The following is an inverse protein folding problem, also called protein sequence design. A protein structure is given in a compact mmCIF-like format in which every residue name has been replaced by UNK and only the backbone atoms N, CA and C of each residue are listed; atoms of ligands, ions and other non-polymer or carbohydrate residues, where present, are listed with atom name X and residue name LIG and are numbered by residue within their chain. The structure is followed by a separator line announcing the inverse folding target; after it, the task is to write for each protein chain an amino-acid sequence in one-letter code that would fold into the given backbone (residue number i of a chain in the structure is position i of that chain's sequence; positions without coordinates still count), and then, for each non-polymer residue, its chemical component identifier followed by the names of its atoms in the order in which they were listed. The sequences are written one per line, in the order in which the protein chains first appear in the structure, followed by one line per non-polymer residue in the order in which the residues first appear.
data_IF_206509558737
#
_entry.id   IF_206509558737
#
_cell.length_a   1.000
_cell.length_b   1.000
_cell.length_c   1.000
_cell.angle_alpha   90.00
_cell.angle_beta   90.00
_cell.angle_gamma   90.00
#
_symmetry.space_group_name_H-M   'P 1'
#
loop_
_entity.id
_entity.type
_entity.pdbx_description
1 polymer ?
#
# COMPACT_ATOMS: atom_id res chain seq x y z
N UNK A 1 17.56 -29.19 -35.03
CA UNK A 1 17.43 -30.04 -34.29
C UNK A 1 16.43 -29.00 -32.87
N UNK A 2 15.43 -29.50 -33.30
CA UNK A 2 15.21 -29.32 -31.61
C UNK A 2 14.17 -30.31 -30.98
N UNK A 3 15.18 -30.89 -29.57
CA UNK A 3 15.27 -31.28 -29.00
C UNK A 3 13.58 -31.22 -27.72
N UNK A 4 12.70 -31.55 -27.77
CA UNK A 4 11.66 -30.66 -27.03
C UNK A 4 11.78 -30.06 -25.58
N UNK A 5 11.82 -28.82 -25.40
CA UNK A 5 12.41 -28.23 -24.43
C UNK A 5 11.68 -28.56 -23.36
N UNK A 6 10.60 -30.01 -22.98
CA UNK A 6 10.21 -30.43 -21.96
C UNK A 6 11.26 -31.60 -21.99
N UNK A 7 12.16 -32.38 -22.10
CA UNK A 7 12.70 -33.31 -22.09
C UNK A 7 13.97 -32.78 -21.32
N UNK A 8 14.51 -30.90 -21.32
CA UNK A 8 15.40 -30.52 -20.62
C UNK A 8 14.52 -30.31 -19.03
N UNK A 9 13.64 -29.92 -18.85
CA UNK A 9 13.41 -29.51 -17.85
C UNK A 9 12.80 -30.68 -16.90
N UNK A 10 12.88 -32.08 -16.89
CA UNK A 10 12.51 -33.27 -16.35
C UNK A 10 14.15 -33.50 -16.12
N UNK A 11 14.96 -33.35 -16.84
CA UNK A 11 16.34 -33.44 -16.67
C UNK A 11 16.77 -32.92 -15.37
N UNK A 12 16.62 -31.42 -15.61
CA UNK A 12 16.92 -30.98 -14.66
C UNK A 12 16.53 -30.75 -13.09
N UNK A 13 15.00 -31.49 -13.59
CA UNK A 13 14.45 -31.59 -11.76
C UNK A 13 15.12 -32.74 -11.55
N UNK A 14 15.82 -33.72 -12.13
CA UNK A 14 15.71 -34.93 -11.81
C UNK A 14 17.30 -34.92 -11.08
N UNK A 15 18.28 -33.96 -11.71
CA UNK A 15 19.78 -33.75 -11.35
C UNK A 15 19.48 -32.88 -9.53
N UNK A 16 18.29 -32.11 -9.75
CA UNK A 16 18.15 -30.98 -8.38
C UNK A 16 18.15 -32.35 -7.23
N UNK A 17 17.05 -33.91 -7.66
CA UNK A 17 16.74 -34.24 -6.39
C UNK A 17 17.40 -35.29 -6.08
N UNK A 18 18.86 -35.48 -6.33
CA UNK A 18 19.83 -36.80 -5.80
C UNK A 18 20.20 -36.33 -4.35
N UNK A 19 19.64 -37.62 -3.85
CA UNK A 19 19.94 -37.89 -2.44
C UNK A 19 21.55 -37.89 -2.23
N UNK A 20 22.10 -37.77 -1.08
CA UNK A 20 23.66 -38.44 -0.96
C UNK A 20 23.85 -39.33 -1.02
N UNK A 21 24.68 -40.56 -1.51
CA UNK A 21 24.82 -41.73 -1.50
C UNK A 21 26.09 -41.68 0.10
N UNK A 22 26.19 -42.18 1.09
CA UNK A 22 26.64 -42.18 1.96
C UNK A 22 27.76 -43.30 1.52
N UNK A 23 29.16 -43.20 1.26
CA UNK A 23 30.04 -43.87 1.18
C UNK A 23 31.68 -43.23 1.47
N UNK A 24 32.24 -43.86 2.83
CA UNK A 24 33.35 -42.73 3.38
C UNK A 24 34.61 -43.10 2.60
N UNK A 25 34.90 -42.23 1.59
CA UNK A 25 36.71 -42.62 0.87
C UNK A 25 37.38 -40.81 1.12
N UNK A 26 38.13 -41.50 1.66
CA UNK A 26 39.26 -40.08 1.94
C UNK A 26 39.66 -38.81 0.61
N UNK A 27 39.27 -39.25 -0.16
CA UNK A 27 39.04 -37.96 -1.46
C UNK A 27 38.16 -37.01 -1.49
N UNK A 28 39.42 -35.61 -1.76
CA UNK A 28 38.77 -34.53 -2.11
C UNK A 28 37.36 -34.71 -2.40
N UNK A 29 36.22 -34.42 -1.73
CA UNK A 29 34.61 -34.51 -2.23
C UNK A 29 34.61 -34.12 -3.88
N UNK A 30 34.17 -34.94 -4.89
CA UNK A 30 34.24 -34.59 -5.94
C UNK A 30 33.68 -33.39 -6.28
N UNK A 31 33.69 -32.17 -7.06
CA UNK A 31 33.16 -31.17 -7.29
C UNK A 31 31.81 -31.42 -7.83
N UNK A 32 30.36 -30.70 -7.42
CA UNK A 32 29.08 -30.78 -7.69
C UNK A 32 29.48 -31.05 -9.24
N UNK A 33 28.89 -31.55 -10.10
CA UNK A 33 28.53 -32.23 -11.52
C UNK A 33 28.11 -30.82 -12.25
N UNK A 34 27.29 -29.85 -11.56
CA UNK A 34 26.43 -28.68 -11.93
C UNK A 34 27.45 -27.55 -12.42
N UNK A 35 28.84 -27.54 -11.38
CA UNK A 35 29.64 -26.27 -11.96
C UNK A 35 30.53 -26.17 -12.94
N UNK A 36 30.59 -27.44 -13.73
CA UNK A 36 31.03 -28.36 -15.04
C UNK A 36 30.28 -27.77 -16.51
N UNK A 37 29.15 -27.61 -16.04
CA UNK A 37 28.27 -26.81 -17.18
C UNK A 37 28.70 -25.99 -17.69
N UNK A 38 28.26 -25.83 -19.24
CA UNK A 38 28.77 -24.56 -20.03
C UNK A 38 28.22 -23.12 -19.61
N UNK A 39 28.66 -22.31 -19.70
CA UNK A 39 28.04 -21.00 -18.90
C UNK A 39 26.36 -20.35 -19.61
N UNK A 40 26.18 -20.87 -21.21
CA UNK A 40 24.88 -21.01 -21.57
C UNK A 40 24.06 -21.51 -20.88
N UNK A 41 24.56 -22.82 -20.52
CA UNK A 41 23.49 -23.73 -19.96
C UNK A 41 23.55 -23.07 -18.46
N UNK A 42 24.41 -22.73 -17.59
CA UNK A 42 23.76 -21.99 -16.15
C UNK A 42 23.31 -20.99 -16.58
N UNK A 43 23.71 -19.82 -17.56
CA UNK A 43 22.45 -19.41 -18.03
C UNK A 43 20.86 -19.23 -18.39
N UNK A 44 20.86 -20.45 -19.17
CA UNK A 44 19.45 -21.06 -19.56
C UNK A 44 18.73 -21.70 -17.76
N UNK A 45 19.64 -22.22 -17.27
CA UNK A 45 19.04 -22.38 -15.55
C UNK A 45 18.49 -21.27 -15.16
N UNK A 46 19.73 -20.46 -14.65
CA UNK A 46 19.30 -19.13 -14.32
C UNK A 46 17.76 -18.38 -14.13
N UNK A 47 17.48 -18.21 -16.35
CA UNK A 47 16.39 -17.83 -16.75
C UNK A 47 15.02 -18.11 -16.46
N UNK A 48 15.09 -19.53 -16.14
CA UNK A 48 14.20 -20.39 -15.55
C UNK A 48 13.98 -20.87 -14.26
N UNK A 49 14.32 -19.76 -13.08
CA UNK A 49 13.99 -20.00 -11.63
C UNK A 49 12.56 -19.19 -12.05
N UNK A 50 11.97 -19.55 -10.92
CA UNK A 50 10.50 -18.99 -10.51
C UNK A 50 10.57 -17.62 -9.53
N UNK A 51 11.84 -18.03 -8.62
CA UNK A 51 11.80 -16.99 -7.98
C UNK A 51 13.13 -15.93 -8.08
N UNK A 52 12.88 -14.84 -7.12
CA UNK A 52 13.92 -13.72 -6.94
C UNK A 52 14.99 -14.31 -5.64
N UNK A 53 14.43 -15.22 -4.26
CA UNK A 53 15.27 -15.89 -3.66
C UNK A 53 15.95 -16.81 -4.16
N UNK A 54 15.37 -17.79 -4.84
CA UNK A 54 16.23 -18.90 -5.68
C UNK A 54 17.75 -18.80 -6.42
N UNK A 55 17.06 -17.40 -7.02
CA UNK A 55 18.24 -17.03 -7.75
C UNK A 55 19.52 -16.54 -7.00
N UNK A 56 18.73 -15.53 -5.67
CA UNK A 56 20.02 -15.49 -5.33
C UNK A 56 20.85 -16.54 -3.90
N UNK A 57 20.27 -17.08 -4.00
CA UNK A 57 20.36 -18.46 -2.99
C UNK A 57 21.58 -18.99 -3.89
N UNK A 58 20.83 -19.44 -5.39
CA UNK A 58 21.88 -20.05 -6.08
C UNK A 58 23.38 -19.05 -6.54
N UNK A 59 23.23 -18.12 -7.28
CA UNK A 59 24.24 -17.41 -6.90
C UNK A 59 25.23 -16.94 -5.94
N UNK A 60 24.71 -16.99 -4.54
CA UNK A 60 25.93 -16.89 -3.20
C UNK A 60 26.17 -18.44 -3.23
N UNK A 61 25.45 -19.53 -3.30
CA UNK A 61 25.84 -20.79 -2.74
C UNK A 61 26.61 -21.77 -3.93
N UNK A 62 26.92 -21.27 -5.29
CA UNK A 62 27.41 -22.19 -6.13
C UNK A 62 27.99 -20.94 -7.15
N UNK A 63 29.42 -20.85 -6.68
CA UNK A 63 30.56 -20.12 -7.50
C UNK A 63 30.30 -20.45 -8.70
N UNK A 64 29.99 -21.37 -9.53
CA UNK A 64 29.61 -21.23 -10.96
C UNK A 64 28.55 -20.80 -11.36
N UNK A 65 27.53 -20.59 -10.76
CA UNK A 65 26.41 -19.72 -11.26
C UNK A 65 26.68 -18.09 -10.65
N UNK A 66 27.14 -17.86 -9.42
CA UNK A 66 27.64 -16.57 -9.50
C UNK A 66 28.86 -15.59 -10.45
N UNK A 67 29.75 -16.46 -11.17
CA UNK A 67 30.18 -16.32 -12.16
C UNK A 67 29.04 -15.77 -13.44
N UNK A 68 28.36 -17.09 -13.49
CA UNK A 68 27.30 -17.35 -14.89
C UNK A 68 26.49 -15.89 -14.96
N UNK A 69 26.09 -15.63 -13.76
CA UNK A 69 25.06 -14.22 -13.43
C UNK A 69 25.96 -12.93 -13.91
N UNK A 70 27.11 -12.87 -12.80
CA UNK A 70 27.57 -11.47 -12.72
C UNK A 70 28.81 -11.40 -14.11
N UNK A 71 29.30 -12.01 -14.97
CA UNK A 71 30.25 -12.18 -15.92
C UNK A 71 29.19 -11.87 -17.05
N UNK A 72 27.96 -12.41 -16.79
CA UNK A 72 27.22 -12.21 -18.42
C UNK A 72 26.84 -10.69 -18.90
N UNK A 73 26.64 -10.05 -19.93
CA UNK A 73 26.63 -8.98 -20.35
C UNK A 73 25.01 -8.44 -19.79
N UNK A 74 24.94 -6.89 -19.32
CA UNK A 74 24.04 -6.57 -19.14
C UNK A 74 22.66 -6.86 -19.70
N UNK A 75 22.34 -7.63 -20.61
CA UNK A 75 21.37 -7.58 -21.79
C UNK A 75 20.89 -9.11 -20.66
N UNK A 76 21.83 -9.79 -21.37
CA UNK A 76 21.58 -11.26 -20.55
C UNK A 76 20.99 -11.14 -18.75
N UNK A 77 21.87 -10.23 -17.99
CA UNK A 77 21.31 -10.46 -16.74
C UNK A 77 20.03 -9.73 -16.98
N UNK A 78 19.11 -8.42 -18.08
CA UNK A 78 18.19 -8.31 -17.79
C UNK A 78 17.13 -9.22 -17.95
N UNK A 79 17.65 -10.12 -18.98
CA UNK A 79 17.06 -11.36 -19.16
C UNK A 79 16.17 -12.41 -18.28
N UNK A 80 17.29 -12.59 -17.41
CA UNK A 80 17.22 -13.71 -16.40
C UNK A 80 16.38 -12.40 -15.41
N UNK A 81 16.77 -11.47 -15.03
CA UNK A 81 15.80 -10.63 -13.90
C UNK A 81 14.38 -10.57 -14.62
N UNK A 82 14.53 -10.19 -15.68
CA UNK A 82 12.70 -10.03 -16.17
C UNK A 82 11.77 -11.43 -16.06
N UNK A 83 12.43 -12.54 -16.40
CA UNK A 83 11.61 -13.77 -16.77
C UNK A 83 11.16 -14.29 -15.40
N UNK A 84 12.26 -13.71 -14.16
CA UNK A 84 11.62 -14.26 -12.76
C UNK A 84 10.60 -13.35 -12.12
N UNK A 85 10.83 -11.80 -12.73
CA UNK A 85 10.01 -11.11 -12.47
C UNK A 85 8.68 -11.00 -12.86
N UNK A 86 8.42 -11.70 -14.52
CA UNK A 86 7.57 -11.74 -15.08
C UNK A 86 6.17 -13.31 -14.46
N UNK A 87 7.36 -14.14 -13.70
CA UNK A 87 7.06 -15.37 -13.01
C UNK A 87 6.24 -14.96 -11.90
N UNK A 88 7.26 -14.26 -10.50
CA UNK A 88 6.87 -13.49 -9.31
C UNK A 88 5.62 -12.93 -9.45
N UNK A 89 5.69 -11.81 -10.38
CA UNK A 89 4.79 -10.99 -10.71
C UNK A 89 3.75 -10.94 -11.38
N UNK A 90 2.34 -10.81 -11.03
CA UNK A 90 1.19 -10.62 -12.13
C UNK A 90 1.32 -9.89 -13.20
N UNK A 91 1.31 -10.40 -14.04
CA UNK A 91 1.24 -9.35 -15.60
C UNK A 91 0.67 -7.53 -15.91
N UNK A 92 -0.62 -7.91 -14.82
CA UNK A 92 -1.02 -6.56 -14.58
C UNK A 92 -0.45 -5.70 -13.54
N UNK A 93 0.27 -6.74 -12.42
CA UNK A 93 0.90 -5.62 -11.62
C UNK A 93 2.36 -4.85 -12.27
N UNK A 94 2.80 -5.62 -13.30
CA UNK A 94 4.22 -5.29 -13.98
C UNK A 94 3.60 -4.18 -14.70
N UNK A 95 2.45 -3.66 -15.28
CA UNK A 95 2.29 -2.71 -15.71
C UNK A 95 2.12 -1.55 -14.79
N UNK A 96 2.03 -1.49 -13.24
CA UNK A 96 1.20 -0.58 -12.46
C UNK A 96 3.07 -0.11 -11.86
N UNK A 97 4.13 -1.04 -11.71
CA UNK A 97 5.73 -1.25 -11.54
C UNK A 97 5.84 -0.20 -12.25
N UNK A 98 5.73 -0.66 -13.84
CA UNK A 98 6.33 0.18 -15.09
C UNK A 98 6.25 1.49 -14.79
N UNK A 99 4.93 1.83 -14.46
CA UNK A 99 4.38 3.42 -14.19
C UNK A 99 4.77 4.51 -13.53
N UNK A 100 5.19 3.72 -12.06
CA UNK A 100 5.85 3.84 -10.74
C UNK A 100 7.33 4.49 -11.47
N UNK A 101 8.14 3.45 -12.20
CA UNK A 101 9.14 3.93 -12.48
C UNK A 101 9.24 4.77 -13.59
N UNK A 102 8.27 4.84 -14.19
CA UNK A 102 8.88 5.97 -15.38
C UNK A 102 8.24 7.35 -15.23
N UNK A 103 7.26 7.27 -13.83
CA UNK A 103 6.79 8.38 -13.35
C UNK A 103 8.39 8.89 -12.78
N UNK A 104 8.74 7.84 -11.84
CA UNK A 104 10.10 8.33 -10.94
C UNK A 104 11.31 9.05 -12.32
N UNK A 105 11.17 9.03 -13.24
CA UNK A 105 11.75 9.24 -14.54
C UNK A 105 13.44 8.40 -14.28
N UNK A 106 13.24 7.01 -13.88
CA UNK A 106 14.23 6.44 -13.68
C UNK A 106 14.23 4.97 -15.24
N UNK A 107 15.41 5.39 -15.57
CA UNK A 107 16.03 5.14 -17.12
C UNK A 107 16.10 3.09 -16.73
N UNK A 108 15.71 2.06 -17.28
CA UNK A 108 16.13 1.18 -17.56
C UNK A 108 17.85 0.33 -17.63
N UNK A 109 17.84 0.55 -16.24
CA UNK A 109 19.54 0.28 -16.44
C UNK A 109 20.26 -0.62 -15.38
N UNK A 110 21.00 -0.99 -14.93
CA UNK A 110 21.71 -2.32 -14.45
C UNK A 110 21.48 -2.09 -12.80
N UNK A 111 21.12 -1.10 -12.60
CA UNK A 111 20.20 -0.93 -11.04
C UNK A 111 18.52 -0.70 -11.01
N UNK A 112 18.01 -0.89 -12.02
CA UNK A 112 16.56 -1.03 -12.37
C UNK A 112 15.84 -1.99 -11.52
N UNK A 113 16.86 -3.17 -11.42
CA UNK A 113 16.37 -4.35 -10.63
C UNK A 113 16.26 -4.52 -9.11
N UNK A 114 17.51 -3.84 -8.79
CA UNK A 114 17.43 -3.49 -7.42
C UNK A 114 16.46 -2.73 -6.44
N UNK A 115 15.99 -1.79 -7.29
CA UNK A 115 15.07 -0.75 -6.53
C UNK A 115 13.49 -1.45 -7.38
N UNK A 116 13.16 -2.23 -7.97
CA UNK A 116 12.19 -2.85 -8.33
C UNK A 116 11.95 -4.13 -7.25
N UNK A 117 13.11 -4.43 -6.88
CA UNK A 117 12.77 -5.90 -5.69
C UNK A 117 12.39 -4.98 -4.93
N UNK A 118 13.21 -4.04 -4.24
CA UNK A 118 13.18 -3.24 -3.28
C UNK A 118 11.60 -2.60 -3.07
N UNK A 119 10.98 -1.93 -4.29
CA UNK A 119 9.62 -1.82 -4.32
C UNK A 119 8.94 -2.80 -3.76
N UNK A 120 8.69 -3.73 -4.72
CA UNK A 120 8.33 -5.51 -4.53
C UNK A 120 8.08 -5.78 -3.23
N UNK A 121 9.29 -5.76 -2.68
CA UNK A 121 9.56 -6.46 -0.93
C UNK A 121 8.56 -5.26 0.42
N UNK A 122 8.86 -3.99 -0.88
CA UNK A 122 8.02 -3.12 0.16
C UNK A 122 6.52 -2.97 0.06
N UNK A 123 5.70 -3.46 -0.89
CA UNK A 123 4.78 -3.70 -1.05
C UNK A 123 4.19 -4.58 -0.24
N UNK A 124 4.83 -5.43 -0.89
CA UNK A 124 4.23 -6.92 -0.44
C UNK A 124 4.33 -6.90 1.47
N UNK A 125 5.50 -6.03 2.28
CA UNK A 125 5.31 -6.22 3.37
C UNK A 125 4.06 -5.14 3.93
N UNK A 126 4.11 -3.82 3.33
CA UNK A 126 2.78 -3.56 3.79
C UNK A 126 1.38 -3.55 3.04
N UNK A 127 1.20 -4.69 2.32
CA UNK A 127 0.10 -5.28 2.29
C UNK A 127 -0.31 -5.96 3.33
N UNK A 128 0.73 -6.53 3.98
CA UNK A 128 0.52 -7.62 5.16
C UNK A 128 0.28 -6.43 6.31
N UNK A 129 0.60 -5.53 6.68
CA UNK A 129 0.85 -4.55 7.69
C UNK A 129 -0.79 -4.10 7.12
N UNK A 130 -1.30 -3.31 6.24
CA UNK A 130 -2.49 -2.97 5.52
C UNK A 130 -3.99 -4.20 6.30
N UNK A 131 -3.52 -5.08 5.98
CA UNK A 131 -4.57 -6.26 6.13
C UNK A 131 -4.64 -6.54 7.55
N UNK A 132 -3.16 -6.96 8.28
CA UNK A 132 -3.59 -6.84 9.89
C UNK A 132 -4.39 -5.34 10.47
N UNK A 133 -4.34 -4.30 10.00
CA UNK A 133 -5.32 -3.30 10.49
C UNK A 133 -6.57 -3.32 9.95
N UNK A 134 -6.91 -3.50 8.62
CA UNK A 134 -8.62 -3.81 8.15
C UNK A 134 -9.20 -4.72 8.34
N UNK A 135 -8.73 -5.97 8.63
CA UNK A 135 -8.84 -7.29 9.77
C UNK A 135 -8.74 -7.22 11.17
N UNK A 136 -8.21 -5.93 11.54
CA UNK A 136 -8.36 -6.48 13.51
C UNK A 136 -9.89 -6.61 13.86
N UNK A 137 -9.61 -7.72 14.93
CA UNK A 137 -10.96 -7.66 15.41
C UNK A 137 -11.34 -6.38 16.26
N UNK A 138 -12.80 -5.91 15.62
CA UNK A 138 -13.36 -5.08 16.57
C UNK A 138 -13.74 -5.32 17.98
N UNK A 139 -13.00 -5.16 19.17
CA UNK A 139 -13.17 -5.46 20.29
C UNK A 139 -14.82 -4.96 20.93
N UNK A 140 -15.01 -6.00 21.37
CA UNK A 140 -16.22 -6.37 22.42
C UNK A 140 -17.00 -7.43 22.57
N UNK A 141 -16.91 -8.78 22.01
CA UNK A 141 -17.90 -9.39 22.83
C UNK A 141 -17.55 -10.77 21.95
N UNK A 142 -17.39 -11.84 23.24
CA UNK A 142 -17.64 -13.46 22.68
C UNK A 142 -17.27 -13.50 21.64
N UNK A 143 -16.08 -14.33 20.91
CA UNK A 143 -16.29 -15.75 20.46
C UNK A 143 -16.76 -16.42 19.52
N UNK A 144 -16.19 -15.48 18.31
CA UNK A 144 -16.57 -16.39 16.96
C UNK A 144 -14.72 -16.43 16.44
N UNK A 145 -14.30 -17.48 16.48
CA UNK A 145 -12.62 -17.39 16.43
C UNK A 145 -13.07 -17.43 14.64
N UNK A 146 -12.40 -16.45 13.86
CA UNK A 146 -12.86 -16.06 12.43
C UNK A 146 -11.50 -17.48 11.90
N UNK A 147 -12.27 -18.15 11.80
CA UNK A 147 -11.13 -19.69 11.69
C UNK A 147 -10.61 -19.46 10.15
N UNK A 148 -10.83 -18.64 9.67
CA UNK A 148 -10.11 -18.46 8.10
C UNK A 148 -9.68 -16.94 7.74
N UNK A 149 -9.72 -16.00 8.73
CA UNK A 149 -9.17 -14.82 8.69
C UNK A 149 -7.76 -14.36 8.26
N UNK A 150 -6.87 -15.51 8.70
CA UNK A 150 -5.35 -15.40 8.41
C UNK A 150 -4.74 -15.39 6.65
N UNK A 151 -5.73 -16.04 5.89
CA UNK A 151 -5.13 -15.98 4.72
C UNK A 151 -6.29 -15.04 3.42
N UNK A 152 -5.08 -14.16 3.17
CA UNK A 152 -5.76 -12.95 2.11
C UNK A 152 -5.88 -13.90 0.80
N UNK A 153 -6.90 -13.79 0.24
CA UNK A 153 -6.95 -14.62 -1.29
C UNK A 153 -5.48 -13.76 -2.15
N UNK A 154 -5.01 -14.69 -3.43
CA UNK A 154 -4.28 -13.61 -4.18
C UNK A 154 -5.13 -12.43 -5.13
N UNK A 155 -6.22 -12.93 -5.09
CA UNK A 155 -7.07 -11.44 -5.77
C UNK A 155 -6.88 -10.41 -5.16
N UNK A 156 -7.63 -10.79 -3.71
CA UNK A 156 -7.81 -9.38 -2.55
C UNK A 156 -6.00 -9.25 -2.18
N UNK A 157 -5.07 -9.59 -2.11
CA UNK A 157 -3.19 -9.36 -2.51
C UNK A 157 -3.07 -8.32 -3.66
N UNK A 158 -3.88 -8.70 -4.93
CA UNK A 158 -3.56 -7.81 -6.34
C UNK A 158 -3.96 -6.78 -6.10
N UNK A 159 -5.19 -6.74 -5.70
CA UNK A 159 -5.91 -5.35 -5.49
C UNK A 159 -5.19 -4.58 -4.14
N UNK A 160 -4.73 -4.81 -3.30
CA UNK A 160 -4.35 -3.96 -2.52
C UNK A 160 -2.83 -3.34 -3.14
N UNK A 161 -1.97 -4.45 -3.37
CA UNK A 161 -1.08 -3.84 -4.28
C UNK A 161 -0.94 -3.14 -5.40
N UNK A 162 -1.83 -3.22 -6.44
CA UNK A 162 -1.78 -2.04 -7.46
C UNK A 162 -2.78 -0.77 -6.75
N UNK A 163 -3.55 -1.00 -5.93
CA UNK A 163 -3.70 0.52 -5.23
C UNK A 163 -2.34 0.93 -4.50
N UNK A 164 -1.12 0.50 -4.01
CA UNK A 164 -0.33 0.59 -3.38
C UNK A 164 0.84 1.36 -4.40
N UNK A 165 0.97 0.51 -5.79
CA UNK A 165 1.50 1.06 -6.68
C UNK A 165 1.07 2.20 -7.39
N UNK A 166 -0.57 2.67 -7.54
CA UNK A 166 -0.87 3.63 -7.60
C UNK A 166 -0.88 4.62 -7.11
N UNK A 167 -0.48 4.85 -5.76
CA UNK A 167 -0.24 5.63 -4.94
C UNK A 167 1.51 5.92 -4.93
N UNK A 168 2.05 5.12 -5.29
CA UNK A 168 3.39 5.40 -5.44
C UNK A 168 3.99 6.39 -6.67
N UNK A 169 2.90 5.85 -7.74
CA UNK A 169 2.91 6.55 -9.29
C UNK A 169 2.62 7.90 -8.57
N UNK A 170 0.94 7.78 -8.25
CA UNK A 170 1.05 9.46 -7.97
C UNK A 170 1.52 10.81 -7.07
N UNK A 171 2.35 9.76 -6.43
CA UNK A 171 4.11 10.27 -5.37
C UNK A 171 4.87 10.86 -6.57
N UNK A 172 5.17 9.48 -7.37
CA UNK A 172 6.02 9.95 -7.89
C UNK A 172 5.66 11.76 -8.94
N UNK A 173 4.72 11.51 -9.57
CA UNK A 173 4.26 11.84 -10.18
C UNK A 173 3.80 13.67 -9.84
N UNK A 174 3.53 13.85 -8.60
CA UNK A 174 3.16 15.17 -7.68
C UNK A 174 3.37 14.97 -6.67
N UNK A 175 3.94 14.24 -5.63
CA UNK A 175 4.83 14.44 -4.82
C UNK A 175 6.47 15.40 -4.77
N UNK A 176 6.27 16.33 -3.95
CA UNK A 176 7.17 17.36 -3.48
C UNK A 176 8.52 16.54 -3.15
N UNK A 177 10.10 16.54 -3.83
CA UNK A 177 11.00 15.61 -3.35
C UNK A 177 11.41 16.70 -3.04
N UNK A 178 11.80 18.24 -2.35
CA UNK A 178 12.50 18.96 -1.92
C UNK A 178 11.04 19.79 -1.53
N UNK A 179 10.68 19.78 -0.15
CA UNK A 179 10.29 21.33 0.69
C UNK A 179 11.03 22.32 0.42
N UNK A 180 11.62 22.92 -0.36
CA UNK A 180 12.27 24.18 -1.24
C UNK A 180 11.48 24.60 -1.83
N UNK A 181 11.31 25.99 -1.58
CA UNK A 181 10.59 26.79 -2.66
C UNK A 181 11.52 26.79 -3.80
N UNK A 182 10.79 25.52 -4.82
CA UNK A 182 11.34 25.31 -6.45
C UNK A 182 10.00 25.49 -6.92
N UNK A 183 10.73 26.42 -8.33
CA UNK A 183 10.00 26.20 -9.35
C UNK A 183 9.01 25.61 -10.31
N UNK A 184 8.76 24.05 -9.88
CA UNK A 184 7.46 23.26 -10.44
C UNK A 184 6.24 24.35 -10.14
N UNK A 185 5.50 24.23 -11.44
CA UNK A 185 4.18 24.49 -11.22
C UNK A 185 3.29 23.72 -10.46
N UNK A 186 2.94 24.43 -9.06
CA UNK A 186 2.15 23.92 -7.84
C UNK A 186 0.92 23.15 -8.76
N UNK A 187 0.84 22.05 -9.03
CA UNK A 187 -0.68 21.29 -9.37
C UNK A 187 -1.72 21.60 -8.30
N UNK A 188 -2.32 22.51 -8.95
CA UNK A 188 -4.11 22.12 -7.88
C UNK A 188 -4.24 21.05 -7.93
N UNK A 189 -5.30 20.42 -7.10
CA UNK A 189 -5.32 19.54 -7.22
C UNK A 189 -7.11 18.62 -8.13
N UNK A 190 -7.02 19.46 -8.57
CA UNK A 190 -7.82 19.12 -9.95
C UNK A 190 -7.25 19.00 -10.78
N UNK A 191 -5.80 20.08 -11.21
CA UNK A 191 -5.32 19.41 -12.65
C UNK A 191 -4.70 18.05 -12.09
N UNK A 192 -3.96 17.58 -10.86
CA UNK A 192 -3.52 16.55 -10.44
C UNK A 192 -4.96 15.54 -10.76
N UNK A 193 -5.96 15.43 -10.38
CA UNK A 193 -6.62 15.05 -10.47
C UNK A 193 -7.27 14.58 -12.19
N UNK A 194 -7.60 15.80 -13.11
CA UNK A 194 -7.74 15.64 -14.37
C UNK A 194 -6.44 14.65 -14.94
N UNK A 195 -5.59 14.92 -15.01
CA UNK A 195 -3.88 14.07 -15.15
C UNK A 195 -4.25 12.71 -15.06
N UNK A 196 -4.09 12.15 -13.72
CA UNK A 196 -4.18 10.87 -13.16
C UNK A 196 -5.17 9.84 -13.21
N UNK A 197 -6.53 10.80 -13.07
CA UNK A 197 -7.77 10.21 -12.17
C UNK A 197 -8.75 10.03 -14.36
N UNK A 198 -8.27 11.37 -14.94
CA UNK A 198 -9.23 11.81 -16.05
C UNK A 198 -8.97 11.15 -17.38
N UNK A 199 -8.09 10.12 -17.34
CA UNK A 199 -7.20 10.20 -18.59
C UNK A 199 -7.70 8.84 -19.12
N UNK A 200 -8.81 7.68 -18.59
CA UNK A 200 -9.16 6.87 -18.78
C UNK A 200 -8.55 5.68 -18.35
N UNK A 201 -7.69 5.63 -18.20
CA UNK A 201 -6.39 4.71 -17.89
C UNK A 201 -7.11 4.13 -16.52
N UNK A 202 -7.89 4.97 -15.44
CA UNK A 202 -7.74 4.43 -14.05
C UNK A 202 -9.52 4.44 -14.06
N UNK A 203 -10.12 3.15 -13.96
CA UNK A 203 -11.58 3.02 -13.25
C UNK A 203 -11.72 3.48 -12.57
N UNK A 204 -13.09 3.54 -11.83
CA UNK A 204 -14.08 4.22 -10.62
C UNK A 204 -13.51 3.05 -9.15
N UNK A 205 -14.11 1.81 -9.43
CA UNK A 205 -13.61 1.07 -8.65
C UNK A 205 -12.16 1.04 -7.87
N UNK A 206 -10.93 1.40 -8.95
CA UNK A 206 -9.96 1.38 -8.85
C UNK A 206 -9.25 2.64 -8.08
N UNK A 207 -9.74 3.66 -8.53
CA UNK A 207 -9.70 5.29 -7.61
C UNK A 207 -10.18 4.63 -6.17
N UNK A 208 -11.43 3.88 -5.78
CA UNK A 208 -11.93 3.56 -4.72
C UNK A 208 -10.76 2.88 -3.76
N UNK A 209 -10.14 1.87 -4.81
CA UNK A 209 -9.43 0.89 -3.95
C UNK A 209 -7.96 1.92 -3.40
N UNK A 210 -7.65 2.93 -4.38
CA UNK A 210 -6.62 3.76 -4.05
C UNK A 210 -7.13 4.93 -2.54
N UNK A 211 -8.30 5.07 -2.69
CA UNK A 211 -9.05 6.01 -1.69
C UNK A 211 -9.02 4.69 -0.08
N UNK A 212 -9.50 3.74 -0.12
CA UNK A 212 -9.04 2.93 0.85
C UNK A 212 -7.56 2.75 1.13
N UNK A 213 -6.68 2.34 0.74
CA UNK A 213 -5.66 2.89 1.19
C UNK A 213 -5.03 4.14 1.41
N UNK A 214 -5.49 5.21 0.94
CA UNK A 214 -5.10 6.35 1.33
C UNK A 214 -5.67 6.77 2.41
N UNK A 215 -7.02 5.61 2.91
CA UNK A 215 -7.72 6.81 4.64
C UNK A 215 -6.90 5.79 5.60
N UNK A 216 -6.03 4.52 4.94
CA UNK A 216 -5.35 3.86 5.96
C UNK A 216 -3.87 4.21 6.36
N UNK A 217 -3.24 4.57 5.12
CA UNK A 217 -2.27 5.68 5.30
C UNK A 217 -2.43 6.66 6.43
N UNK A 218 -3.71 7.24 6.13
CA UNK A 218 -4.18 8.48 6.99
C UNK A 218 -4.13 8.53 8.30
N UNK A 219 -4.67 7.06 8.77
CA UNK A 219 -4.68 6.90 9.96
C UNK A 219 -3.55 6.36 10.36
N UNK A 220 -2.63 5.82 10.03
CA UNK A 220 -1.40 5.20 10.56
C UNK A 220 -0.68 6.43 10.92
N UNK A 221 -0.15 7.30 9.98
CA UNK A 221 0.09 8.96 10.28
C UNK A 221 -0.29 9.82 11.20
N UNK A 222 -1.53 9.65 11.47
CA UNK A 222 -2.45 10.51 12.59
C UNK A 222 -2.21 9.16 13.51
N UNK A 223 -1.72 8.58 13.81
CA UNK A 223 -1.49 7.31 14.68
C UNK A 223 -0.01 7.99 15.57
N UNK A 224 0.85 7.87 14.53
CA UNK A 224 1.83 8.23 14.41
C UNK A 224 2.33 9.94 15.34
N UNK A 225 1.62 10.88 14.51
CA UNK A 225 1.55 12.27 15.33
C UNK A 225 0.76 12.35 16.35
N UNK A 226 0.14 11.39 16.75
CA UNK A 226 -0.39 11.67 18.29
C UNK A 226 -0.01 11.02 18.98
N UNK A 227 0.84 9.84 18.62
CA UNK A 227 2.10 9.38 19.55
C UNK A 227 2.93 9.99 20.33
N UNK A 228 3.86 10.94 18.89
CA UNK A 228 4.68 11.56 19.11
C UNK A 228 4.15 13.05 19.25
N UNK A 229 3.30 13.44 19.64
CA UNK A 229 2.78 14.57 19.62
C UNK A 229 3.47 15.66 21.30
N UNK A 230 3.87 14.94 22.19
CA UNK A 230 4.76 15.64 23.27
C UNK A 230 6.44 16.06 22.37
N UNK A 231 6.58 15.12 21.75
CA UNK A 231 7.79 15.80 21.45
C UNK A 231 7.35 17.23 20.34
N UNK A 232 6.78 17.09 19.24
CA UNK A 232 6.36 17.84 18.49
C UNK A 232 6.18 19.39 19.16
N UNK A 233 5.12 19.01 20.10
CA UNK A 233 4.77 20.11 20.94
C UNK A 233 6.35 20.56 21.25
N UNK A 234 7.07 20.21 22.16
CA UNK A 234 8.13 20.59 22.86
C UNK A 234 8.78 21.37 22.06
N UNK A 235 9.20 20.79 20.23
CA UNK A 235 9.81 21.57 19.36
C UNK A 235 9.03 23.04 18.96
N UNK A 236 7.96 22.61 18.72
CA UNK A 236 6.84 23.49 18.49
C UNK A 236 7.33 25.13 18.90
N UNK A 237 7.21 24.53 20.69
CA UNK A 237 7.53 25.52 21.41
C UNK A 237 8.75 26.50 21.43
N UNK A 238 9.61 25.72 21.41
CA UNK A 238 11.06 26.14 21.36
C UNK A 238 11.45 27.02 20.01
N UNK A 239 11.11 26.55 19.06
CA UNK A 239 10.99 27.16 17.66
C UNK A 239 10.10 28.97 18.13
N UNK A 240 8.97 28.78 18.31
CA UNK A 240 8.21 30.37 18.92
C UNK A 240 9.13 31.20 19.71
N UNK A 241 9.49 30.22 20.72
CA UNK A 241 10.91 31.09 21.85
C UNK A 241 11.80 31.71 21.06
N UNK A 242 12.44 30.96 19.89
CA UNK A 242 13.33 31.41 19.51
C UNK A 242 13.25 32.41 18.19
N UNK A 243 11.86 32.30 17.57
CA UNK A 243 10.84 33.90 16.91
C UNK A 243 11.04 34.85 17.39
N UNK A 244 10.22 34.75 18.75
CA UNK A 244 9.48 35.61 19.58
C UNK A 244 11.43 36.50 20.64
N UNK A 245 12.00 35.52 20.63
CA UNK A 245 13.28 35.92 21.28
C UNK A 245 13.61 37.48 20.25
N UNK A 246 13.74 36.97 18.90
CA UNK A 246 14.12 38.10 18.26
C UNK A 246 12.92 39.28 17.98
N UNK A 247 12.01 39.24 18.93
CA UNK A 247 11.47 40.50 18.89
C UNK A 247 11.47 40.77 20.51
N UNK A 248 13.06 40.78 20.91
CA UNK A 248 13.38 41.67 22.76
C UNK A 248 12.18 41.09 23.41
N UNK A 249 11.22 39.95 23.40
CA UNK A 249 10.64 39.50 24.53
C UNK A 249 11.81 38.33 25.27
N UNK A 250 11.24 38.19 26.45
CA UNK A 250 11.99 37.70 27.91
C UNK A 250 11.03 37.19 28.67
N UNK A 251 11.42 36.19 29.92
CA UNK A 251 10.80 35.46 30.75
C UNK A 251 9.51 35.08 30.57
N UNK A 252 8.31 35.35 31.42
CA UNK A 252 6.82 35.06 31.55
C UNK A 252 6.44 35.20 30.25
N UNK A 253 6.00 36.62 29.78
CA UNK A 253 5.61 37.11 28.80
C UNK A 253 5.91 36.62 27.52
N UNK A 254 7.73 36.02 27.09
CA UNK A 254 7.78 34.85 26.41
C UNK A 254 6.99 33.86 25.91
N UNK A 255 7.15 33.15 27.23
CA UNK A 255 6.64 31.82 27.26
C UNK A 255 5.05 31.59 27.02
N UNK A 256 4.15 32.57 27.53
CA UNK A 256 2.58 32.67 27.67
C UNK A 256 2.23 32.99 25.72
N UNK A 257 3.25 34.03 25.30
CA UNK A 257 2.84 33.88 23.71
C UNK A 257 3.43 32.78 23.11
N UNK A 258 4.27 32.16 23.26
CA UNK A 258 4.85 31.24 22.56
C UNK A 258 3.81 29.84 22.55
N UNK A 259 3.44 29.12 24.12
CA UNK A 259 2.31 28.68 24.50
C UNK A 259 1.15 29.08 23.54
N UNK A 260 0.59 30.31 23.70
CA UNK A 260 -1.06 30.85 23.13
C UNK A 260 -0.61 30.39 21.81
N UNK A 261 0.79 30.99 20.88
CA UNK A 261 0.55 31.05 19.81
C UNK A 261 0.95 29.31 18.96
N UNK A 262 1.39 28.46 19.62
CA UNK A 262 1.54 26.76 19.44
C UNK A 262 0.05 26.21 19.70
N UNK A 263 -0.49 26.62 21.11
CA UNK A 263 -2.28 26.21 21.15
C UNK A 263 -3.27 26.89 19.90
N UNK A 264 -2.81 27.97 19.46
CA UNK A 264 -3.51 28.75 18.21
C UNK A 264 -3.80 27.41 16.84
N UNK A 265 -2.47 26.99 17.08
CA UNK A 265 -2.33 26.12 15.66
C UNK A 265 -3.52 25.27 15.47
N UNK A 266 -4.52 25.65 15.02
CA UNK A 266 -5.84 24.63 14.50
C UNK A 266 -5.98 23.09 14.31
N UNK A 267 -7.26 23.19 14.42
CA UNK A 267 -7.05 21.50 14.16
C UNK A 267 -6.77 20.57 12.96
N UNK A 268 -7.13 22.23 12.38
CA UNK A 268 -6.27 21.54 10.24
C UNK A 268 -4.71 21.14 10.12
N UNK A 269 -4.07 21.43 11.61
CA UNK A 269 -2.64 21.04 11.35
C UNK A 269 -2.67 19.31 11.13
N UNK A 270 -3.38 18.67 12.16
CA UNK A 270 -2.93 17.23 11.74
C UNK A 270 -3.55 16.55 10.63
N UNK A 271 -4.97 17.65 10.02
CA UNK A 271 -4.80 17.16 8.65
C UNK A 271 -3.58 17.35 7.40
N UNK A 272 -3.16 18.50 7.27
CA UNK A 272 -2.25 19.20 6.72
C UNK A 272 -1.07 18.37 6.74
N UNK A 273 -0.74 17.97 8.35
CA UNK A 273 0.69 17.52 8.20
C UNK A 273 0.61 15.56 7.71
N UNK A 274 -0.28 14.84 7.86
CA UNK A 274 -0.78 13.64 7.29
C UNK A 274 -0.36 13.35 5.69
N UNK A 275 -1.21 14.95 4.76
CA UNK A 275 -1.03 15.22 3.54
C UNK A 275 0.11 15.24 2.96
N UNK A 276 1.60 16.05 3.80
CA UNK A 276 2.89 16.12 4.01
C UNK A 276 3.18 14.60 3.52
N UNK A 277 2.91 14.14 4.89
CA UNK A 277 3.38 12.84 4.74
C UNK A 277 3.25 11.72 3.86
N UNK A 278 1.40 11.97 3.19
CA UNK A 278 1.33 10.91 2.13
C UNK A 278 2.48 11.47 0.67
N UNK A 279 2.89 12.48 0.81
CA UNK A 279 3.89 12.91 -0.36
C UNK A 279 4.77 12.35 -0.47
N UNK A 280 5.70 11.99 0.69
CA UNK A 280 6.87 11.15 1.13
C UNK A 280 7.14 9.50 0.75
N UNK A 281 5.72 8.94 0.24
CA UNK A 281 5.47 8.01 -0.32
C UNK A 281 5.60 6.74 0.30
N UNK A 282 5.24 5.67 -0.43
CA UNK A 282 5.89 4.26 0.19
C UNK A 282 7.11 3.78 1.31
N UNK A 283 8.07 4.50 0.69
CA UNK A 283 9.37 4.53 1.46
C UNK A 283 9.51 4.87 3.15
N UNK A 284 8.76 6.12 2.72
CA UNK A 284 8.56 7.05 4.51
C UNK A 284 7.95 6.27 5.04
N UNK A 285 6.54 5.21 4.74
CA UNK A 285 5.48 5.03 5.53
C UNK A 285 6.25 3.49 5.96
N UNK A 286 7.04 3.01 4.95
CA UNK A 286 7.33 1.72 5.87
C UNK A 286 8.69 2.12 6.42
N UNK A 287 9.66 3.34 7.00
CA UNK A 287 10.27 3.38 7.60
C UNK A 287 9.61 3.97 9.15
N UNK A 288 8.73 4.39 8.86
CA UNK A 288 7.79 5.22 10.17
C UNK A 288 6.83 4.03 11.18
N UNK A 289 6.87 2.97 10.48
CA UNK A 289 5.96 1.53 10.64
C UNK A 289 7.17 1.02 11.48
N UNK A 290 8.50 0.77 10.65
CA UNK A 290 9.55 0.36 11.52
C UNK A 290 10.15 0.49 12.63
N UNK A 291 9.83 1.72 12.64
CA UNK A 291 10.25 2.36 13.92
C UNK A 291 9.78 1.76 15.54
N UNK A 292 10.35 1.91 16.39
CA UNK A 292 10.28 0.98 17.47
C UNK A 292 10.13 1.86 17.98
N UNK A 293 10.10 3.35 18.69
CA UNK A 293 9.93 3.93 19.84
C UNK A 293 9.33 5.36 18.87
N UNK A 294 9.24 5.80 20.67
CA UNK A 294 8.51 7.37 19.75
C UNK A 294 9.29 8.30 19.38
N UNK A 295 10.66 8.38 19.99
CA UNK A 295 11.94 9.09 20.08
C UNK A 295 12.34 8.53 17.99
N UNK A 296 12.27 8.06 17.71
CA UNK A 296 12.61 7.31 16.31
C UNK A 296 11.90 7.68 15.45
N UNK A 297 10.20 7.65 15.92
CA UNK A 297 9.25 7.65 15.04
C UNK A 297 9.63 9.81 14.83
N UNK A 298 9.31 10.30 15.49
CA UNK A 298 9.89 11.88 16.25
C UNK A 298 10.87 12.18 14.87
N UNK A 299 12.24 11.54 14.95
CA UNK A 299 13.76 12.13 14.25
C UNK A 299 12.96 11.74 12.70
N UNK A 300 12.10 10.87 12.51
CA UNK A 300 11.89 10.60 11.28
C UNK A 300 10.94 11.52 10.84
N UNK A 301 9.93 12.13 11.20
CA UNK A 301 9.34 13.36 10.98
C UNK A 301 9.70 14.42 11.24
N UNK A 302 10.25 14.96 12.31
CA UNK A 302 11.09 16.24 12.49
C UNK A 302 11.33 16.77 11.31
N UNK A 303 12.23 16.80 9.92
CA UNK A 303 12.45 16.90 8.78
C UNK A 303 11.58 17.36 8.02
N UNK A 304 10.07 16.97 8.16
CA UNK A 304 9.41 17.09 7.54
C UNK A 304 7.90 17.60 7.83
N UNK A 305 8.11 18.22 9.43
CA UNK A 305 7.04 18.68 10.03
C UNK A 305 6.78 20.44 9.35
N UNK A 306 6.09 20.74 9.22
CA UNK A 306 5.39 22.39 8.88
C UNK A 306 5.25 22.96 9.77
N UNK A 307 6.04 23.65 10.21
CA UNK A 307 4.80 24.74 11.57
C UNK A 307 4.35 25.68 11.29
N UNK A 308 3.97 25.77 9.79
CA UNK A 308 3.21 27.12 9.64
C UNK A 308 2.62 26.86 8.31
N UNK A 309 1.46 26.35 8.37
CA UNK A 309 0.67 26.30 6.76
C UNK A 309 0.33 28.17 6.57
N UNK A 310 1.12 28.23 5.16
CA UNK A 310 0.19 29.72 4.95
C UNK A 310 -0.97 29.12 3.94
N UNK A 311 -0.86 27.93 3.20
CA UNK A 311 -1.98 26.98 2.76
C UNK A 311 -1.40 25.39 3.06
N UNK A 312 -3.04 25.23 2.95
CA UNK A 312 -3.55 23.60 3.31
C UNK A 312 -2.38 23.25 1.74
N UNK A 313 -1.42 21.44 2.08
CA UNK A 313 -1.35 21.00 1.16
C UNK A 313 -2.07 19.92 0.75
N UNK A 314 -2.64 20.47 -0.83
CA UNK A 314 -3.77 20.08 -1.59
C UNK A 314 -3.12 19.01 -2.27
N UNK A 315 -3.12 17.43 -1.74
CA UNK A 315 -2.55 16.31 -1.97
C UNK A 315 -3.57 15.47 -2.69
N UNK A 316 -3.73 14.14 -1.99
CA UNK A 316 -3.72 13.04 -2.58
C UNK A 316 -5.57 13.29 -2.28
N UNK A 317 -6.05 14.07 -1.31
CA UNK A 317 -7.24 13.26 -0.56
C UNK A 317 -7.89 14.65 -1.67
N UNK A 318 -7.85 15.74 -1.52
CA UNK A 318 -8.18 17.28 -2.62
C UNK A 318 -8.33 16.91 -3.81
N UNK A 319 -7.47 16.02 -4.47
CA UNK A 319 -7.43 15.26 -5.53
C UNK A 319 -8.67 13.92 -5.61
N UNK A 320 -8.71 13.27 -4.96
CA UNK A 320 -9.65 12.28 -4.63
C UNK A 320 -10.91 12.65 -4.74
N UNK A 321 -11.43 14.10 -4.16
CA UNK A 321 -12.34 14.64 -4.17
C UNK A 321 -13.11 15.80 -5.43
N UNK A 322 -11.47 15.63 -6.20
CA UNK A 322 -12.03 16.71 -7.35
C UNK A 322 -13.09 16.21 -8.35
N UNK A 323 -13.84 17.26 -8.72
CA UNK A 323 -14.64 17.19 -9.87
C UNK A 323 -13.97 16.26 -10.98
N UNK A 324 -15.09 15.33 -11.75
CA UNK A 324 -14.59 14.66 -13.02
C UNK A 324 -13.34 13.44 -12.83
N UNK A 325 -13.35 13.26 -11.19
CA UNK A 325 -12.65 11.73 -11.20
C UNK A 325 -13.72 10.39 -11.06
N UNK A 326 -12.99 10.10 -11.87
CA UNK A 326 -14.43 8.67 -12.26
C UNK A 326 -15.39 8.46 -11.50
N UNK A 327 -15.01 8.50 -9.97
CA UNK A 327 -15.99 8.36 -8.73
C UNK A 327 -17.25 9.12 -9.09
N UNK A 328 -17.41 10.40 -9.26
CA UNK A 328 -18.00 11.25 -9.79
C UNK A 328 -19.42 11.46 -10.52
N UNK A 329 -19.00 10.38 -11.82
CA UNK A 329 -19.67 11.07 -13.01
C UNK A 329 -20.38 10.29 -13.15
N UNK A 330 -21.92 10.98 -13.62
CA UNK A 330 -23.52 10.90 -13.85
C UNK A 330 -23.62 10.31 -14.44
N UNK A 331 -24.61 8.99 -15.19
CA UNK A 331 -25.06 8.17 -15.85
C UNK A 331 -24.43 7.50 -16.22
N UNK A 332 -23.55 6.43 -15.59
CA UNK A 332 -22.81 5.28 -15.87
C UNK A 332 -24.12 3.98 -16.06
N UNK A 333 -23.50 3.23 -16.98
CA UNK A 333 -24.39 1.98 -17.50
C UNK A 333 -24.08 1.29 -16.00
N UNK A 334 -25.07 0.36 -15.33
CA UNK A 334 -25.06 -0.79 -14.63
C UNK A 334 -24.35 -1.54 -14.63
N UNK A 335 -23.29 -1.67 -14.04
CA UNK A 335 -22.27 -2.33 -13.92
C UNK A 335 -22.79 -3.51 -12.95
N UNK A 336 -22.54 -4.43 -13.49
CA UNK A 336 -22.90 -6.37 -13.05
C UNK A 336 -21.67 -6.41 -12.87
N UNK A 337 -22.06 -7.08 -11.55
CA UNK A 337 -20.77 -8.28 -10.78
C UNK A 337 -20.59 -9.42 -11.42
N UNK A 338 -19.59 -9.62 -12.33
CA UNK A 338 -19.41 -11.06 -13.14
C UNK A 338 -18.66 -11.82 -12.11
N UNK A 339 -18.82 -11.66 -10.97
CA UNK A 339 -17.29 -11.98 -10.00
C UNK A 339 -16.28 -11.45 -9.82
N UNK A 340 -15.14 -12.18 -9.30
CA UNK A 340 -13.97 -11.58 -8.44
C UNK A 340 -12.77 -11.96 -9.51
N UNK A 341 -13.22 -11.20 -10.56
CA UNK A 341 -11.64 -10.98 -11.83
C UNK A 341 -10.39 -9.89 -11.76
N UNK A 342 -9.41 -9.98 -11.89
CA UNK A 342 -8.26 -9.74 -11.51
C UNK A 342 -8.42 -8.31 -11.93
N UNK A 343 -9.05 -7.46 -12.81
CA UNK A 343 -9.25 -5.94 -13.17
C UNK A 343 -10.30 -5.90 -12.98
N UNK A 344 -11.14 -6.74 -12.63
CA UNK A 344 -12.48 -5.93 -12.28
C UNK A 344 -13.31 -5.38 -10.71
N UNK A 345 -14.30 -4.94 -10.39
CA UNK A 345 -14.86 -4.51 -9.49
C UNK A 345 -14.99 -5.71 -8.30
N UNK A 346 -14.89 -5.36 -7.43
CA UNK A 346 -15.40 -6.05 -5.78
C UNK A 346 -16.79 -6.26 -6.31
N UNK A 347 -17.57 -7.09 -5.37
CA UNK A 347 -18.88 -7.17 -4.87
C UNK A 347 -19.30 -5.98 -4.48
N UNK A 348 -18.72 -5.48 -3.14
CA UNK A 348 -18.80 -4.50 -2.74
C UNK A 348 -19.34 -3.13 -3.23
N UNK A 349 -17.76 -2.86 -3.78
CA UNK A 349 -18.16 -1.56 -4.79
C UNK A 349 -19.41 -1.50 -5.86
N UNK A 350 -19.55 -2.79 -6.29
CA UNK A 350 -20.71 -2.75 -7.08
C UNK A 350 -22.00 -2.83 -6.78
N UNK A 351 -22.42 -3.59 -5.28
CA UNK A 351 -23.15 -3.10 -4.21
C UNK A 351 -23.44 -1.35 -3.83
N UNK A 352 -22.50 -1.02 -3.90
CA UNK A 352 -22.12 0.43 -3.05
C UNK A 352 -23.08 1.47 -4.25
N UNK A 353 -22.93 1.09 -5.68
CA UNK A 353 -23.83 1.62 -6.98
C UNK A 353 -24.84 1.25 -7.24
N UNK A 354 -25.39 0.05 -7.09
CA UNK A 354 -26.60 -0.83 -7.60
C UNK A 354 -27.71 -0.08 -7.08
N UNK A 355 -27.94 0.40 -5.92
CA UNK A 355 -29.11 1.02 -5.52
C UNK A 355 -29.69 2.60 -4.85
N UNK A 356 -28.43 3.38 -5.32
CA UNK A 356 -29.35 4.58 -4.86
C UNK A 356 -29.11 5.37 -5.98
N UNK A 357 -30.50 6.03 -5.28
CA UNK A 357 -30.78 7.76 -6.33
C UNK A 357 -29.20 8.22 -6.51
N UNK A 358 -29.16 9.37 -7.58
CA UNK A 358 -28.42 10.21 -7.94
C UNK A 358 -27.75 11.06 -6.94
N UNK A 359 -28.60 11.71 -6.05
CA UNK A 359 -28.26 12.34 -4.78
C UNK A 359 -27.72 11.71 -3.38
N UNK A 360 -28.13 10.28 -3.14
CA UNK A 360 -28.18 9.23 -2.59
C UNK A 360 -26.57 8.63 -2.68
N UNK A 361 -26.28 8.58 -3.94
CA UNK A 361 -25.07 8.25 -4.07
C UNK A 361 -23.61 9.35 -3.87
N UNK A 362 -24.11 10.49 -4.40
CA UNK A 362 -23.15 11.31 -3.82
C UNK A 362 -23.04 11.98 -2.46
N UNK A 363 -23.64 12.02 -1.38
CA UNK A 363 -24.01 12.30 -0.34
C UNK A 363 -23.35 10.75 0.47
N UNK A 364 -23.24 9.58 -0.38
CA UNK A 364 -22.62 7.97 0.34
C UNK A 364 -20.89 8.59 -0.07
N UNK A 365 -20.40 9.16 -0.79
CA UNK A 365 -19.17 9.60 -1.40
C UNK A 365 -18.44 10.15 -0.13
N UNK A 366 -19.34 11.14 0.57
CA UNK A 366 -18.88 12.35 1.35
C UNK A 366 -18.95 11.98 2.66
N UNK A 367 -20.02 11.45 3.43
CA UNK A 367 -19.78 10.69 4.82
C UNK A 367 -19.97 9.37 5.30
N UNK A 368 -20.43 8.26 4.12
CA UNK A 368 -20.42 7.01 4.72
C UNK A 368 -18.99 6.39 3.97
N UNK A 369 -18.61 6.61 2.87
CA UNK A 369 -17.65 5.44 2.59
C UNK A 369 -16.60 6.19 3.43
N UNK A 370 -15.90 7.39 4.06
CA UNK A 370 -14.78 7.18 4.75
C UNK A 370 -15.26 5.85 5.78
N UNK A 371 -15.94 5.54 6.84
CA UNK A 371 -16.01 4.57 7.51
C UNK A 371 -15.89 3.22 7.05
N UNK A 372 -15.89 3.05 5.49
CA UNK A 372 -16.14 1.93 4.62
C UNK A 372 -14.80 1.65 4.34
N UNK A 373 -14.01 2.55 3.64
CA UNK A 373 -12.46 2.73 3.20
C UNK A 373 -12.11 2.55 5.01
N UNK A 374 -12.41 2.65 5.81
CA UNK A 374 -11.46 2.11 6.73
C UNK A 374 -11.11 0.77 7.08
N UNK A 375 -12.01 -0.51 6.72
CA UNK A 375 -11.87 -2.00 6.18
C UNK A 375 -11.66 -2.26 4.85
N UNK A 376 -11.42 -1.35 4.16
CA UNK A 376 -11.12 -1.67 2.98
C UNK A 376 -11.86 -2.52 2.12
N UNK A 377 -13.13 -1.91 2.12
CA UNK A 377 -14.21 -2.59 1.52
C UNK A 377 -14.17 -2.83 0.08
N UNK A 378 -13.42 -1.87 -0.89
CA UNK A 378 -13.51 -2.29 -2.06
C UNK A 378 -11.92 -3.06 -2.23
N UNK A 379 -11.27 -3.89 -1.12
CA UNK A 379 -10.32 -5.05 -1.37
C UNK A 379 -10.33 -6.26 -1.51
N UNK A 380 -11.68 -6.49 -1.15
CA UNK A 380 -12.09 -7.83 -0.37
C UNK A 380 -13.27 -8.68 -1.72
N UNK A 381 -12.30 -9.88 -1.21
CA UNK A 381 -13.38 -11.09 -2.23
C UNK A 381 -14.41 -11.16 -2.18
N UNK A 382 -15.38 -11.98 -2.91
CA UNK A 382 -16.90 -12.15 -3.00
C UNK A 382 -17.23 -12.92 -2.20
N UNK A 383 -16.10 -13.73 -1.72
CA UNK A 383 -16.54 -14.71 -0.43
C UNK A 383 -16.36 -14.74 0.31
N UNK A 384 -15.08 -13.64 0.84
CA UNK A 384 -15.13 -12.96 2.00
C UNK A 384 -15.77 -11.78 2.96
N UNK A 385 -16.71 -11.27 1.75
CA UNK A 385 -17.86 -10.36 1.72
C UNK A 385 -18.95 -10.99 2.01
N UNK A 386 -19.15 -11.91 1.43
CA UNK A 386 -20.36 -13.00 2.14
C UNK A 386 -20.55 -13.70 3.41
N UNK A 387 -18.98 -13.68 3.47
CA UNK A 387 -18.53 -14.67 5.13
C UNK A 387 -18.87 -13.19 6.36
N UNK A 388 -19.02 -12.13 5.64
CA UNK A 388 -19.33 -10.83 6.74
C UNK A 388 -20.96 -10.31 6.79
N UNK A 389 -21.42 -11.19 6.05
CA UNK A 389 -23.18 -11.36 5.40
C UNK A 389 -23.49 -9.99 4.45
N UNK A 390 -22.43 -9.58 3.82
CA UNK A 390 -22.28 -8.56 2.76
C UNK A 390 -23.15 -9.31 1.31
N UNK A 391 -24.08 -8.93 1.46
CA UNK A 391 -25.36 -9.40 0.12
C UNK A 391 -26.25 -9.00 -0.52
N UNK A 392 -26.57 -8.97 -1.64
CA UNK A 392 -27.45 -8.15 -2.45
C UNK A 392 -28.44 -7.53 -1.89
N UNK A 393 -29.13 -8.04 -0.86
CA UNK A 393 -30.16 -8.15 0.43
C UNK A 393 -29.31 -7.52 1.32
N UNK A 394 -28.57 -7.87 1.85
CA UNK A 394 -27.87 -6.90 3.73
C UNK A 394 -27.04 -5.98 3.24
N UNK A 395 -27.18 -5.28 2.07
CA UNK A 395 -26.53 -3.91 1.67
C UNK A 395 -26.89 -2.64 1.57
N UNK A 396 -28.62 -2.42 1.20
CA UNK A 396 -28.92 -1.68 1.15
C UNK A 396 -29.53 -0.82 2.53
N UNK A 397 -28.78 -0.99 3.51
CA UNK A 397 -29.50 -0.05 4.96
C UNK A 397 -28.30 -0.36 5.94
N UNK A 398 -27.16 0.57 5.32
CA UNK A 398 -26.09 0.74 6.53
C UNK A 398 -26.67 1.55 8.34
N UNK A 399 -28.02 1.22 8.48
CA UNK A 399 -28.85 1.26 9.84
C UNK A 399 -30.21 -0.45 9.57
N UNK A 400 -30.05 -1.53 9.73
CA UNK A 400 -30.79 -2.18 10.11
C UNK A 400 -30.19 -3.61 10.37
N UNK A 401 -31.29 -3.88 12.14
CA UNK A 401 -31.57 -5.10 12.51
C UNK A 401 -32.25 -6.07 11.98
N UNK A 402 -31.42 -7.41 12.05
CA UNK A 402 -32.18 -8.58 11.32
C UNK A 402 -31.73 -9.61 12.08
N UNK A 403 -32.04 -10.20 12.80
CA UNK A 403 -31.88 -11.68 13.71
C UNK A 403 -31.15 -12.15 12.89
N UNK A 404 -29.88 -12.72 14.56
CA UNK A 404 -28.64 -13.65 13.90
C UNK A 404 -27.99 -13.60 12.72
N UNK A 405 -27.51 -12.26 12.70
CA UNK A 405 -26.61 -11.85 11.51
C UNK A 405 -25.53 -10.75 12.33
N UNK A 406 -24.50 -10.72 11.53
CA UNK A 406 -23.71 -9.47 12.03
C UNK A 406 -23.86 -8.46 11.19
N UNK A 407 -24.23 -7.33 12.41
CA UNK A 407 -24.52 -6.22 12.10
C UNK A 407 -24.23 -4.68 12.46
N UNK A 408 -23.63 -4.56 11.57
CA UNK A 408 -22.13 -3.21 11.77
C UNK A 408 -23.57 -2.05 11.91
N UNK A 409 -22.39 -1.90 13.16
CA UNK A 409 -23.86 -0.70 14.57
C UNK A 409 -22.28 0.65 14.17
N UNK A 410 -22.83 1.85 14.47
CA UNK A 410 -21.97 2.39 14.54
C UNK A 410 -21.70 3.04 15.90
N UNK A 411 -20.35 2.50 16.21
CA UNK A 411 -19.87 2.60 17.43
C UNK A 411 -19.51 3.97 17.80
N UNK A 412 -19.57 5.31 18.37
CA UNK A 412 -19.16 6.25 18.85
C UNK A 412 -18.23 5.94 19.90
N UNK A 413 -17.11 6.01 19.84
CA UNK A 413 -16.13 6.18 21.26
C UNK A 413 -16.03 7.06 21.78
N UNK A 414 -15.42 7.24 22.96
CA UNK A 414 -15.14 8.18 23.83
C UNK A 414 -14.37 9.78 22.99
N UNK A 415 -13.44 9.36 22.00
CA UNK A 415 -12.90 9.65 21.41
C UNK A 415 -13.72 10.81 19.94
N UNK A 416 -15.07 10.36 20.25
CA UNK A 416 -15.79 10.88 18.70
C UNK A 416 -15.57 10.23 17.67
N UNK A 417 -15.44 9.63 17.82
CA UNK A 417 -15.09 8.64 16.55
C UNK A 417 -15.69 7.16 16.47
N UNK A 418 -16.72 7.33 15.20
CA UNK A 418 -17.44 6.21 14.37
C UNK A 418 -16.53 5.29 14.02
N UNK A 419 -16.87 4.12 14.38
CA UNK A 419 -16.29 3.03 14.21
C UNK A 419 -17.44 1.98 13.95
N UNK A 420 -17.09 0.97 12.45
CA UNK A 420 -18.29 -0.05 12.17
C UNK A 420 -17.88 -1.54 12.98
N UNK A 421 -18.95 -0.87 13.98
CA UNK A 421 -18.57 -2.59 15.19
C UNK A 421 -19.65 -3.46 14.71
N UNK A 422 -19.21 -4.47 14.25
CA UNK A 422 -19.49 -5.76 13.64
C UNK A 422 -20.31 -6.21 15.00
N UNK A 423 -21.89 -6.42 15.33
CA UNK A 423 -22.08 -6.95 16.66
C UNK A 423 -22.80 -8.11 16.46
N UNK A 424 -22.58 -8.99 16.64
CA UNK A 424 -23.95 -10.28 16.44
C UNK A 424 -25.00 -9.91 17.46
N UNK A 425 -26.20 -9.66 16.31
CA UNK A 425 -27.57 -9.67 17.19
C UNK A 425 -27.70 -10.83 17.62
N UNK A 426 -27.84 -10.93 18.64
CA UNK A 426 -28.68 -11.74 20.02
C UNK A 426 -29.69 -11.01 20.39
N UNK A 427 -30.85 -11.77 20.45
CA UNK A 427 -31.95 -11.71 21.20
C UNK A 427 -31.62 -10.81 22.71
N UNK A 428 -32.44 -9.30 23.02
CA UNK A 428 -33.04 -8.73 23.86
C UNK A 428 -34.23 -9.49 24.48
N UNK A 429 -34.35 -10.74 24.38
CA UNK A 429 -35.92 -11.28 25.07
C UNK A 429 -35.07 -12.36 25.82
N UNK A 430 -34.26 -12.31 26.66
CA UNK A 430 -33.98 -13.26 27.97
C UNK A 430 -33.42 -12.42 29.14
#
# INVERSE_FOLDING_TARGET
MDAPLHQIKDRIRTILHLKPRSQRSSSPPPLSPISHLPHELLILILSHISSLSTLTALTHSIPAFHRAFHSSPPQTRNLILRSIIEQEVSPSLLVEIECVFRARGVRRGTWWFGEVRELCGRVEWLTKEFCRDALRPVGGGGGVERGEMGKISEMEKHRIQRALYRFETFVALFGEKEFRPSYRREFRHQEMAGLYFGTGGIKAWEVEELACVRDWMFRVYGGVLRETRGSIWEMDLETERDELRCFMLEGRELEERAERQVMNRGEDWEKEQREVLLMLGLPFLARILKAKSVEEKFALLEPYLIVNFADAPDFLTEALKAPGVPVHGHRRRRVEFEGDVENGPNLAWVLSKKNRDPEERERWFEDLAESWREWGYCLWDEKRLKGWGISDSGWRHGKRWEKGRWVCVEQARRSGRVVPRWVWAIDKSE
#
